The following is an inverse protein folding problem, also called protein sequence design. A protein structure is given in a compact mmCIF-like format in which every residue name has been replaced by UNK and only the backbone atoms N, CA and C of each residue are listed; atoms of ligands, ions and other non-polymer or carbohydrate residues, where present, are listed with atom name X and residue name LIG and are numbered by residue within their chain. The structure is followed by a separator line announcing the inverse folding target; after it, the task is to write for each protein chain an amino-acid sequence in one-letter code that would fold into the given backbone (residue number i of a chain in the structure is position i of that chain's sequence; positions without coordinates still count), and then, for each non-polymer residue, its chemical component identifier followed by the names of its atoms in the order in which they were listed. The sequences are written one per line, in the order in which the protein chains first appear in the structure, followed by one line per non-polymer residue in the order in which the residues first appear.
data_IF_077428280508
#
_entry.id   IF_077428280508
#
_cell.length_a   1.000
_cell.length_b   1.000
_cell.length_c   1.000
_cell.angle_alpha   90.00
_cell.angle_beta   90.00
_cell.angle_gamma   90.00
#
_symmetry.space_group_name_H-M   'P 1'
#
loop_
_entity.id
_entity.type
_entity.pdbx_description
1 polymer ?
#
# COMPACT_ATOMS: atom_id res chain seq x y z
N UNK A 1 -18.14 23.55 18.84
CA UNK A 1 -17.58 23.22 17.63
C UNK A 1 -17.54 21.70 17.28
N UNK A 2 -17.30 21.72 16.00
CA UNK A 2 -17.94 20.04 15.82
C UNK A 2 -16.29 19.63 15.18
N UNK A 3 -16.40 18.34 16.06
CA UNK A 3 -14.48 17.33 15.85
C UNK A 3 -13.87 17.89 14.69
N UNK A 4 -15.04 18.19 13.70
CA UNK A 4 -14.32 18.15 11.56
C UNK A 4 -13.59 19.96 11.88
N UNK A 5 -14.40 20.56 12.81
CA UNK A 5 -13.71 21.98 12.59
C UNK A 5 -12.34 21.90 13.54
N UNK A 6 -11.91 20.96 14.94
CA UNK A 6 -10.96 21.11 15.09
C UNK A 6 -9.66 20.54 14.69
N UNK A 7 -9.99 19.32 14.01
CA UNK A 7 -8.99 18.91 12.92
C UNK A 7 -8.84 19.59 11.96
N UNK A 8 -9.20 19.96 10.86
CA UNK A 8 -9.55 20.97 10.18
C UNK A 8 -8.55 22.18 10.22
N UNK A 9 -9.01 22.92 11.73
CA UNK A 9 -7.56 24.20 12.28
C UNK A 9 -6.46 23.57 12.42
N UNK A 10 -6.29 22.20 13.19
CA UNK A 10 -5.13 21.59 13.21
C UNK A 10 -4.86 21.50 11.88
N UNK A 11 -4.65 21.01 10.69
CA UNK A 11 -4.67 20.54 9.41
C UNK A 11 -4.39 21.81 8.89
N UNK A 12 -4.92 22.91 9.11
CA UNK A 12 -4.27 24.41 8.60
C UNK A 12 -3.20 25.13 9.35
N UNK A 13 -3.15 24.41 10.59
CA UNK A 13 -1.92 25.38 11.62
C UNK A 13 -0.49 24.57 10.62
N UNK A 14 -0.70 23.08 10.29
CA UNK A 14 0.22 22.59 10.39
C UNK A 14 0.29 22.06 8.71
N UNK A 15 -0.29 23.00 7.91
CA UNK A 15 0.01 22.45 6.14
C UNK A 15 1.42 23.41 5.53
N UNK A 16 1.79 22.17 5.31
CA UNK A 16 3.27 22.82 4.40
C UNK A 16 3.08 23.11 3.05
N UNK A 17 4.16 23.94 2.08
CA UNK A 17 3.68 23.92 1.12
C UNK A 17 4.70 23.27 0.30
N UNK A 18 4.38 22.65 -1.34
CA UNK A 18 4.98 21.89 -2.20
C UNK A 18 6.39 22.09 -2.31
N UNK A 19 7.23 20.70 -1.89
CA UNK A 19 8.95 20.56 -1.96
C UNK A 19 8.96 20.51 -0.43
N UNK A 20 8.50 21.35 0.74
CA UNK A 20 8.83 21.21 2.02
C UNK A 20 8.80 19.90 2.66
N UNK A 21 9.34 19.61 3.63
CA UNK A 21 9.47 18.48 4.43
C UNK A 21 8.05 18.39 4.92
N UNK A 22 7.99 17.43 5.24
CA UNK A 22 6.38 16.78 5.52
C UNK A 22 6.42 15.14 6.07
N UNK A 23 5.51 15.09 7.30
CA UNK A 23 5.19 13.97 7.84
C UNK A 23 4.31 13.13 7.45
N UNK A 24 3.11 13.73 7.20
CA UNK A 24 1.55 13.05 6.73
C UNK A 24 1.46 13.97 5.34
N UNK A 25 0.32 13.56 4.47
CA UNK A 25 -0.40 13.92 3.62
C UNK A 25 -1.59 13.55 3.17
N UNK A 26 -2.49 14.54 2.88
CA UNK A 26 -4.28 13.73 3.08
C UNK A 26 -4.11 13.61 1.54
N UNK A 27 -4.61 12.25 1.00
CA UNK A 27 -4.93 11.74 0.02
C UNK A 27 -6.42 12.38 -0.58
N UNK A 28 -7.37 12.27 0.26
CA UNK A 28 -8.45 13.13 0.09
C UNK A 28 -8.62 14.68 -0.38
N UNK A 29 -9.56 15.11 -1.08
CA UNK A 29 -9.67 17.10 -1.41
C UNK A 29 -10.35 17.87 -0.07
N UNK A 30 -9.36 18.65 0.41
CA UNK A 30 -8.14 19.04 -0.47
C UNK A 30 -6.73 18.24 -0.25
N UNK A 31 -5.88 18.12 -1.71
CA UNK A 31 -4.96 17.27 -1.33
C UNK A 31 -3.96 18.32 -0.52
N UNK A 32 -3.22 17.75 0.58
CA UNK A 32 -2.32 18.52 1.46
C UNK A 32 -1.18 17.94 1.73
N UNK A 33 0.22 18.54 2.24
CA UNK A 33 1.21 17.73 3.12
C UNK A 33 1.32 18.35 4.36
N UNK A 34 1.45 17.77 5.37
CA UNK A 34 1.44 18.56 6.96
C UNK A 34 3.02 18.21 7.33
N UNK A 35 3.44 19.22 7.99
CA UNK A 35 4.73 18.77 9.10
C UNK A 35 3.85 18.73 10.77
N UNK A 36 4.02 17.66 11.17
CA UNK A 36 3.61 17.55 12.85
C UNK A 36 4.96 17.05 13.43
N UNK A 37 5.27 18.30 13.96
CA UNK A 37 6.17 18.18 15.22
C UNK A 37 5.74 17.03 16.52
N UNK A 38 6.76 16.71 16.50
CA UNK A 38 6.68 15.39 17.60
C UNK A 38 5.80 16.31 18.87
N UNK A 39 5.95 17.53 19.88
CA UNK A 39 5.02 18.02 20.77
C UNK A 39 3.61 18.42 20.30
N UNK A 40 3.40 17.83 18.82
CA UNK A 40 2.07 18.67 18.02
C UNK A 40 1.56 17.26 17.63
N UNK A 41 1.79 16.14 18.15
CA UNK A 41 1.66 14.44 17.51
C UNK A 41 0.61 13.82 18.27
N UNK A 42 0.98 13.91 19.54
CA UNK A 42 -0.77 13.28 20.61
C UNK A 42 -1.51 14.51 20.40
N UNK A 43 -1.77 15.08 19.85
CA UNK A 43 -2.85 16.22 19.84
C UNK A 43 -3.25 15.69 18.56
N UNK A 44 -2.57 15.49 17.86
CA UNK A 44 -3.03 15.04 15.85
C UNK A 44 -3.87 13.47 16.13
N UNK A 45 -3.17 12.54 17.23
CA UNK A 45 -3.49 11.64 17.21
C UNK A 45 -5.05 11.22 17.64
N UNK A 46 -5.01 11.89 18.85
CA UNK A 46 -6.38 12.31 20.14
C UNK A 46 -7.53 12.91 18.85
N UNK A 47 -7.35 13.86 17.92
CA UNK A 47 -8.26 14.42 17.14
C UNK A 47 -8.61 13.61 15.46
N UNK A 48 -7.44 12.58 15.68
CA UNK A 48 -7.75 12.04 14.40
C UNK A 48 -8.69 10.69 14.92
N UNK A 49 -8.39 10.13 16.27
CA UNK A 49 -9.25 9.35 16.52
C UNK A 49 -10.45 9.57 17.30
N UNK A 50 -10.49 10.93 17.53
CA UNK A 50 -12.02 11.69 18.21
C UNK A 50 -12.62 11.50 16.29
N UNK A 51 -12.14 11.72 15.46
CA UNK A 51 -12.59 11.98 13.91
C UNK A 51 -13.26 10.80 13.33
N UNK A 52 -12.26 9.38 13.75
CA UNK A 52 -12.33 7.90 13.46
C UNK A 52 -13.56 7.64 13.79
N UNK A 53 -13.66 7.79 14.91
CA UNK A 53 -14.58 6.98 15.90
C UNK A 53 -16.38 7.50 15.63
N UNK A 54 -15.97 9.16 15.33
CA UNK A 54 -17.47 9.58 15.54
C UNK A 54 -18.01 9.46 13.43
N UNK A 55 -17.09 8.57 12.61
CA UNK A 55 -17.40 8.14 11.43
C UNK A 55 -17.13 9.15 10.33
N UNK A 56 -16.19 9.75 11.01
CA UNK A 56 -15.24 10.96 9.43
C UNK A 56 -14.55 10.30 8.16
N UNK A 57 -14.60 10.13 7.13
CA UNK A 57 -13.85 9.48 6.74
C UNK A 57 -12.72 10.39 6.18
N UNK A 58 -12.09 9.48 6.75
CA UNK A 58 -10.54 10.31 6.74
C UNK A 58 -9.51 9.82 5.64
N UNK A 59 -8.50 10.23 5.35
CA UNK A 59 -7.91 10.13 3.85
C UNK A 59 -5.71 10.71 4.08
N UNK A 60 -5.90 10.18 5.68
CA UNK A 60 -3.73 10.10 5.85
C UNK A 60 -3.20 9.53 5.39
N UNK A 61 -1.99 9.96 4.73
CA UNK A 61 -1.09 8.91 5.01
C UNK A 61 0.03 8.97 5.31
N UNK A 62 0.94 8.84 6.24
CA UNK A 62 2.45 8.73 6.81
C UNK A 62 3.62 8.63 6.21
N UNK A 63 4.62 9.54 6.15
CA UNK A 63 5.36 9.32 5.39
C UNK A 63 6.57 8.88 6.44
N UNK A 64 7.14 7.28 6.29
CA UNK A 64 7.74 6.41 6.91
C UNK A 64 8.94 7.25 7.45
N UNK A 65 9.37 7.02 9.09
CA UNK A 65 10.92 7.27 9.19
C UNK A 65 11.55 6.42 8.56
N UNK A 66 13.07 6.55 8.84
CA UNK A 66 13.78 5.44 8.55
C UNK A 66 14.76 5.39 9.74
N UNK A 67 15.00 4.09 10.53
CA UNK A 67 14.31 2.96 10.17
C UNK A 67 12.65 3.14 10.49
N UNK A 68 11.96 2.07 10.39
CA UNK A 68 10.33 2.38 10.19
C UNK A 68 9.87 0.60 10.41
N UNK A 69 8.80 0.38 10.87
CA UNK A 69 8.18 -0.76 11.12
C UNK A 69 8.35 -1.37 9.51
N UNK A 70 8.24 -2.71 9.44
CA UNK A 70 8.29 -3.45 8.80
C UNK A 70 6.88 -3.84 7.62
N UNK A 71 6.92 -3.17 6.84
CA UNK A 71 5.42 -3.14 6.04
C UNK A 71 5.38 -3.86 4.87
N UNK A 72 4.02 -4.07 4.18
CA UNK A 72 3.90 -4.80 2.98
C UNK A 72 2.46 -4.67 2.43
N UNK A 73 2.59 -4.19 1.45
CA UNK A 73 1.20 -3.95 0.31
C UNK A 73 1.14 -4.97 -0.74
N UNK A 74 0.34 -5.78 -0.69
CA UNK A 74 0.01 -7.15 -1.89
C UNK A 74 -1.49 -6.31 -2.46
N UNK A 75 -0.85 -6.46 -4.01
CA UNK A 75 -1.76 -5.87 -5.02
C UNK A 75 -2.28 -7.07 -5.53
N UNK A 76 -3.11 -7.55 -5.50
CA UNK A 76 -3.56 -8.87 -6.14
C UNK A 76 -4.67 -8.38 -7.70
N UNK A 77 -4.60 -9.04 -8.88
CA UNK A 77 -5.63 -8.76 -9.66
C UNK A 77 -5.33 -10.49 -10.46
N UNK A 78 -6.57 -10.78 -10.11
CA UNK A 78 -7.58 -12.11 -10.60
C UNK A 78 -8.44 -11.62 -12.07
N UNK A 79 -8.34 -12.66 -13.02
CA UNK A 79 -9.24 -12.38 -13.97
C UNK A 79 -11.10 -12.95 -13.18
N UNK A 80 -11.72 -12.09 -13.85
CA UNK A 80 -13.61 -12.27 -13.36
C UNK A 80 -13.66 -13.68 -13.72
N UNK A 81 -14.46 -14.13 -13.31
CA UNK A 81 -14.87 -15.43 -13.87
C UNK A 81 -15.75 -15.13 -14.70
N UNK A 82 -15.76 -16.05 -15.78
CA UNK A 82 -17.05 -15.93 -17.06
C UNK A 82 -18.85 -16.20 -16.69
N UNK A 83 -18.45 -16.68 -15.27
CA UNK A 83 -19.95 -17.26 -15.24
C UNK A 83 -20.59 -16.44 -14.54
N UNK A 84 -22.11 -16.08 -15.27
CA UNK A 84 -22.86 -15.17 -14.69
C UNK A 84 -23.33 -15.24 -13.78
N UNK A 85 -23.05 -16.57 -13.14
CA UNK A 85 -23.47 -16.63 -11.89
C UNK A 85 -22.93 -16.09 -10.60
N UNK A 86 -22.48 -14.88 -10.67
CA UNK A 86 -21.37 -14.20 -9.97
C UNK A 86 -23.01 -14.10 -8.72
N UNK A 87 -22.57 -14.63 -7.46
CA UNK A 87 -23.40 -15.01 -6.63
C UNK A 87 -23.62 -13.47 -5.77
N UNK A 88 -25.04 -12.70 -6.54
CA UNK A 88 -25.80 -11.73 -5.90
C UNK A 88 -25.75 -12.04 -4.27
N UNK A 89 -25.55 -11.81 -3.16
CA UNK A 89 -25.58 -11.24 -2.10
C UNK A 89 -27.33 -10.33 -2.05
N UNK A 90 -28.08 -11.00 -2.66
CA UNK A 90 -29.52 -10.32 -2.30
C UNK A 90 -29.12 -10.05 -1.01
N UNK A 91 -29.01 -9.14 -0.42
CA UNK A 91 -29.57 -8.88 0.85
C UNK A 91 -30.08 -6.77 0.85
N UNK A 92 -31.61 -7.18 0.71
CA UNK A 92 -32.32 -6.16 0.62
C UNK A 92 -32.62 -5.66 -0.41
N UNK A 93 -34.17 -5.99 -0.96
CA UNK A 93 -34.83 -5.62 -1.71
C UNK A 93 -35.50 -4.16 -1.25
N UNK A 94 -35.00 -3.55 -1.47
CA UNK A 94 -35.21 -1.96 -1.42
C UNK A 94 -34.23 -1.19 -1.47
N UNK A 95 -33.68 -0.53 -2.69
CA UNK A 95 -33.71 0.79 -2.64
C UNK A 95 -32.59 0.93 -4.21
N UNK A 96 -33.16 1.70 -5.10
CA UNK A 96 -32.48 2.40 -6.48
C UNK A 96 -31.29 2.19 -6.63
N UNK A 97 -31.18 2.11 -8.37
CA UNK A 97 -30.50 2.47 -9.21
C UNK A 97 -28.70 2.71 -9.01
N UNK A 98 -28.13 1.89 -7.82
CA UNK A 98 -26.69 1.98 -7.76
C UNK A 98 -26.39 0.57 -6.91
N UNK A 99 -26.53 -0.99 -7.51
CA UNK A 99 -25.97 -2.05 -6.54
C UNK A 99 -24.80 -2.26 -7.40
N UNK A 100 -23.93 -1.50 -7.07
CA UNK A 100 -21.89 -2.07 -6.74
C UNK A 100 -22.30 -3.79 -6.41
N UNK A 101 -21.34 -4.38 -7.73
CA UNK A 101 -21.69 -5.59 -7.58
C UNK A 101 -20.84 -6.17 -6.42
N UNK A 102 -20.86 -6.70 -5.73
CA UNK A 102 -20.23 -7.19 -4.74
C UNK A 102 -19.54 -9.00 -5.45
N UNK A 103 -18.18 -9.40 -5.10
CA UNK A 103 -17.72 -10.28 -5.41
C UNK A 103 -16.73 -11.10 -4.48
N UNK A 104 -16.90 -12.44 -4.47
CA UNK A 104 -16.18 -13.10 -3.42
C UNK A 104 -14.91 -12.93 -3.75
N UNK A 105 -14.35 -13.10 -2.29
CA UNK A 105 -12.33 -13.08 -2.24
C UNK A 105 -12.38 -14.76 -2.96
N UNK A 106 -10.77 -14.21 -3.81
CA UNK A 106 -10.44 -15.20 -4.30
C UNK A 106 -9.14 -15.93 -3.50
N UNK A 107 -8.40 -15.51 -2.82
CA UNK A 107 -7.53 -15.84 -1.59
C UNK A 107 -8.22 -16.53 -0.76
N UNK A 108 -7.47 -17.35 0.51
CA UNK A 108 -8.53 -17.97 1.47
C UNK A 108 -7.49 -16.99 2.97
N UNK A 109 -7.97 -17.57 4.04
CA UNK A 109 -6.76 -17.67 5.16
C UNK A 109 -6.05 -18.41 5.04
N UNK A 110 -5.87 -19.77 4.19
CA UNK A 110 -4.78 -20.62 4.40
C UNK A 110 -3.54 -19.75 2.98
N UNK A 111 -4.07 -18.88 2.66
CA UNK A 111 -3.03 -18.25 1.70
C UNK A 111 -2.22 -17.45 1.92
N UNK A 112 -3.48 -16.78 3.29
CA UNK A 112 -2.95 -15.40 4.07
C UNK A 112 -1.40 -16.18 4.79
N UNK A 113 -2.37 -17.31 5.70
CA UNK A 113 -1.18 -17.87 6.57
C UNK A 113 0.07 -18.45 5.89
N UNK A 114 0.20 -18.66 4.63
CA UNK A 114 1.41 -19.45 3.66
C UNK A 114 2.07 -17.74 3.59
N UNK A 115 1.41 -16.44 3.27
CA UNK A 115 2.45 -15.91 3.15
C UNK A 115 2.85 -15.07 4.40
N UNK A 116 2.29 -14.90 5.22
CA UNK A 116 2.51 -14.97 6.88
C UNK A 116 4.25 -15.51 7.25
N UNK A 117 3.81 -16.53 7.24
CA UNK A 117 4.66 -17.92 7.76
C UNK A 117 5.80 -17.51 6.24
N UNK A 118 5.78 -17.18 5.37
CA UNK A 118 7.35 -17.09 4.53
C UNK A 118 7.73 -16.52 4.97
N UNK A 119 7.00 -14.83 5.15
CA UNK A 119 7.72 -13.40 6.03
C UNK A 119 8.69 -13.80 7.68
N UNK A 120 7.52 -14.85 8.23
CA UNK A 120 8.16 -15.10 9.33
C UNK A 120 9.70 -15.75 9.35
N UNK A 121 9.26 -17.17 8.53
CA UNK A 121 10.16 -17.79 8.50
C UNK A 121 12.10 -16.68 7.79
N UNK A 122 11.60 -16.01 6.64
CA UNK A 122 12.58 -15.17 6.34
C UNK A 122 12.80 -14.09 6.97
N UNK A 123 12.60 -13.49 8.00
CA UNK A 123 12.72 -12.65 9.02
C UNK A 123 13.29 -13.28 10.06
N UNK A 124 13.35 -14.25 10.62
CA UNK A 124 13.70 -15.22 11.37
C UNK A 124 15.33 -16.06 11.01
N UNK A 125 15.55 -15.90 9.88
CA UNK A 125 16.44 -16.24 9.50
C UNK A 125 18.22 -15.24 9.34
N UNK A 126 17.54 -13.99 9.20
CA UNK A 126 18.57 -12.76 9.32
C UNK A 126 18.39 -12.06 10.42
N UNK A 127 17.39 -11.57 11.26
CA UNK A 127 17.05 -10.85 11.78
C UNK A 127 16.61 -11.35 13.47
N UNK A 128 17.38 -10.56 14.39
CA UNK A 128 17.05 -11.08 16.19
C UNK A 128 16.24 -10.26 16.10
N UNK A 129 14.94 -10.88 15.57
CA UNK A 129 13.71 -10.63 16.37
C UNK A 129 13.00 -11.33 17.78
N UNK A 130 12.99 -10.63 18.86
CA UNK A 130 12.29 -11.91 19.93
C UNK A 130 10.92 -12.41 19.86
N UNK A 131 10.70 -13.34 20.16
CA UNK A 131 9.50 -13.83 19.78
C UNK A 131 8.12 -12.78 20.51
N UNK A 132 8.23 -12.10 21.24
CA UNK A 132 7.28 -11.29 22.08
C UNK A 132 6.98 -10.25 20.62
N UNK A 133 8.13 -10.03 19.79
CA UNK A 133 8.25 -9.10 18.98
C UNK A 133 7.44 -9.42 17.62
N UNK A 134 7.53 -10.79 17.36
CA UNK A 134 7.55 -11.37 16.40
C UNK A 134 5.87 -11.18 16.03
N UNK A 135 5.45 -10.37 15.68
CA UNK A 135 3.63 -10.11 15.32
C UNK A 135 3.62 -9.72 14.06
N UNK A 136 2.28 -9.70 13.24
CA UNK A 136 1.96 -9.74 12.28
C UNK A 136 1.05 -9.61 12.36
N UNK A 137 0.19 -8.07 11.69
CA UNK A 137 -1.12 -7.66 11.96
C UNK A 137 -1.27 -7.88 10.27
N UNK A 138 -2.39 -8.38 9.79
CA UNK A 138 -3.01 -8.55 8.46
C UNK A 138 -3.99 -7.55 7.92
N UNK A 139 -4.21 -6.35 7.11
CA UNK A 139 -5.48 -5.88 7.27
C UNK A 139 -5.85 -6.23 5.68
N UNK A 140 -7.56 -6.08 5.60
CA UNK A 140 -8.19 -6.64 4.41
C UNK A 140 -9.33 -5.33 4.11
N UNK A 141 -9.35 -5.06 3.05
CA UNK A 141 -11.22 -4.67 2.50
C UNK A 141 -11.82 -5.45 2.45
N UNK A 142 -13.20 -5.09 3.02
CA UNK A 142 -14.39 -5.45 3.27
C UNK A 142 -14.64 -6.98 1.86
N UNK A 143 -14.20 -6.03 0.45
CA UNK A 143 -14.67 -6.87 -0.65
C UNK A 143 -13.68 -6.47 -1.64
N UNK A 144 -13.11 -7.26 -2.40
CA UNK A 144 -12.61 -7.15 -3.82
C UNK A 144 -13.53 -6.09 -4.47
N UNK A 145 -12.64 -5.45 -5.86
CA UNK A 145 -13.25 -4.35 -6.51
C UNK A 145 -12.95 -4.57 -8.16
N UNK A 146 -13.79 -4.71 -8.82
CA UNK A 146 -14.04 -4.55 -10.56
C UNK A 146 -13.18 -3.32 -10.82
N UNK A 147 -12.03 -3.72 -11.53
CA UNK A 147 -10.92 -2.52 -11.86
C UNK A 147 -10.26 -3.08 -13.32
N UNK A 148 -10.84 -2.37 -14.36
CA UNK A 148 -10.53 -2.78 -16.02
C UNK A 148 -10.48 -4.09 -16.01
N UNK A 149 -11.69 -4.29 -16.37
CA UNK A 149 -12.04 -6.17 -16.43
C UNK A 149 -10.91 -7.03 -15.68
N UNK A 150 -10.32 -6.71 -14.27
CA UNK A 150 -9.96 -7.21 -13.95
C UNK A 150 -10.72 -7.06 -11.99
N UNK A 151 -10.67 -8.70 -11.15
CA UNK A 151 -10.80 -8.72 -9.93
C UNK A 151 -9.65 -7.84 -9.17
N UNK A 152 -9.49 -6.89 -8.40
CA UNK A 152 -8.46 -6.53 -7.74
C UNK A 152 -9.17 -6.47 -6.18
N UNK A 153 -8.04 -7.26 -5.34
CA UNK A 153 -7.52 -7.62 -3.79
C UNK A 153 -6.40 -6.93 -3.27
N UNK A 154 -6.56 -6.70 -2.17
CA UNK A 154 -5.27 -6.57 -1.79
C UNK A 154 -5.08 -6.54 0.14
N UNK A 155 -4.19 -6.86 0.45
CA UNK A 155 -3.43 -7.29 1.76
C UNK A 155 -2.53 -6.49 2.67
N UNK A 156 -2.95 -5.31 2.99
CA UNK A 156 -1.45 -4.90 3.86
C UNK A 156 -1.56 -5.79 5.05
N UNK A 157 0.24 -5.91 5.30
CA UNK A 157 0.60 -6.81 6.74
C UNK A 157 1.48 -5.24 7.19
N UNK A 158 1.55 -5.64 8.46
CA UNK A 158 1.99 -4.84 9.51
C UNK A 158 3.00 -5.60 10.44
N UNK A 159 4.17 -5.43 10.95
CA UNK A 159 4.90 -6.11 12.08
C UNK A 159 5.48 -5.00 12.40
N UNK A 160 4.80 -4.47 13.31
CA UNK A 160 4.96 -3.18 14.12
C UNK A 160 6.45 -2.69 14.97
N UNK A 161 6.78 -4.15 15.70
CA UNK A 161 7.73 -4.30 16.24
C UNK A 161 8.66 -4.68 15.57
N UNK A 162 8.76 -4.93 14.42
CA UNK A 162 10.22 -5.16 13.26
C UNK A 162 10.76 -3.78 12.61
N UNK A 163 11.28 -3.08 13.54
CA UNK A 163 12.05 -1.74 13.11
C UNK A 163 13.41 -1.84 12.08
N UNK A 164 13.28 -1.47 11.03
CA UNK A 164 14.31 -1.84 10.03
C UNK A 164 14.44 -0.82 8.56
N UNK A 165 15.73 -0.98 8.20
CA UNK A 165 16.39 -0.04 7.24
C UNK A 165 15.39 -0.49 5.73
N UNK A 166 15.38 1.05 5.18
CA UNK A 166 14.75 0.53 4.01
C UNK A 166 15.48 -0.72 3.44
N UNK A 167 16.99 -0.41 3.30
CA UNK A 167 17.68 -1.90 2.73
C UNK A 167 17.33 -3.03 3.11
N UNK A 168 17.31 -3.34 4.18
CA UNK A 168 16.37 -4.19 5.19
C UNK A 168 14.67 -4.60 4.35
N UNK A 169 14.46 -3.86 4.16
CA UNK A 169 12.99 -4.40 3.54
C UNK A 169 13.01 -4.66 2.57
N UNK A 170 13.71 -4.07 1.61
CA UNK A 170 14.01 -3.99 0.18
C UNK A 170 14.50 -5.67 -0.12
N UNK A 171 15.79 -6.25 0.93
CA UNK A 171 16.03 -7.38 0.82
C UNK A 171 15.23 -8.34 1.37
N UNK A 172 14.40 -8.00 2.32
CA UNK A 172 13.32 -9.12 2.44
C UNK A 172 12.23 -9.03 1.82
N UNK A 173 11.49 -8.09 1.06
CA UNK A 173 11.32 -8.50 -0.74
C UNK A 173 11.80 -9.07 -1.28
N UNK A 174 12.71 -8.71 -1.64
CA UNK A 174 13.56 -10.26 -2.55
C UNK A 174 13.31 -11.20 -2.05
N UNK A 175 13.59 -11.62 -1.25
CA UNK A 175 13.65 -13.06 -0.22
C UNK A 175 12.66 -13.64 -0.70
N UNK A 176 11.23 -12.59 -0.43
CA UNK A 176 9.97 -13.35 -0.79
C UNK A 176 9.45 -13.15 -1.90
N UNK A 177 9.69 -12.46 -3.39
CA UNK A 177 10.08 -12.85 -4.70
C UNK A 177 10.78 -13.79 -5.12
N UNK A 178 11.76 -14.46 -4.47
CA UNK A 178 12.27 -15.55 -4.81
C UNK A 178 11.38 -16.86 -4.70
N UNK A 179 10.41 -16.44 -3.80
CA UNK A 179 9.95 -17.51 -2.90
C UNK A 179 8.27 -17.79 -3.79
N UNK A 180 8.05 -17.00 -4.14
CA UNK A 180 6.69 -15.84 -4.67
C UNK A 180 6.09 -17.20 -5.70
N UNK A 181 7.11 -18.07 -6.73
CA UNK A 181 5.91 -19.05 -7.55
C UNK A 181 5.29 -20.07 -5.99
N UNK A 182 5.83 -20.59 -5.30
CA UNK A 182 5.27 -21.54 -4.49
C UNK A 182 4.52 -21.05 -3.64
N UNK A 183 4.39 -19.28 -3.17
CA UNK A 183 3.85 -18.82 -1.68
C UNK A 183 2.59 -18.53 -2.77
N UNK A 184 2.17 -18.02 -4.03
CA UNK A 184 0.89 -18.16 -4.83
C UNK A 184 0.76 -19.01 -5.91
N UNK A 185 1.50 -20.49 -5.71
CA UNK A 185 0.58 -21.15 -6.90
C UNK A 185 -0.54 -21.89 -7.25
N UNK A 186 -1.11 -21.33 -5.83
CA UNK A 186 -2.79 -22.06 -5.66
C UNK A 186 -3.88 -20.92 -6.22
N UNK A 187 -3.04 -19.44 -6.49
CA UNK A 187 -4.06 -18.41 -7.13
C UNK A 187 -3.81 -17.99 -8.07
N UNK A 188 -5.51 -17.93 -8.91
CA UNK A 188 -5.43 -17.69 -10.28
C UNK A 188 -4.80 -16.35 -11.03
N UNK A 189 -3.65 -15.59 -9.96
CA UNK A 189 -3.11 -14.03 -10.31
C UNK A 189 -2.69 -14.43 -11.62
N UNK A 190 -2.90 -13.07 -12.19
CA UNK A 190 -2.68 -12.38 -13.33
C UNK A 190 -1.82 -11.45 -13.30
N UNK A 191 -1.36 -11.21 -12.71
CA UNK A 191 -0.30 -10.13 -12.36
C UNK A 191 1.54 -10.55 -12.35
N UNK A 192 2.40 -9.89 -12.28
CA UNK A 192 3.65 -10.38 -12.20
C UNK A 192 4.01 -10.45 -10.10
N UNK A 193 4.39 -11.16 -9.83
CA UNK A 193 5.22 -11.02 -8.81
C UNK A 193 5.72 -9.88 -7.94
N UNK A 194 6.51 -9.38 -9.14
CA UNK A 194 6.74 -7.77 -8.62
C UNK A 194 5.78 -6.83 -8.52
N UNK A 195 4.93 -6.87 -9.18
CA UNK A 195 3.52 -6.54 -8.74
C UNK A 195 2.48 -6.36 -7.59
N UNK A 196 2.69 -7.85 -7.71
CA UNK A 196 1.67 -8.02 -6.00
C UNK A 196 2.71 -7.56 -5.10
N UNK A 197 4.01 -7.91 -4.94
CA UNK A 197 4.37 -7.49 -3.42
C UNK A 197 5.34 -5.64 -4.05
N UNK A 198 4.44 -4.24 -3.36
CA UNK A 198 5.04 -3.62 -4.07
C UNK A 198 5.91 -2.74 -3.46
N UNK A 199 7.33 -2.15 -4.10
CA UNK A 199 7.81 -2.10 -3.44
C UNK A 199 8.17 -0.20 -3.37
N UNK A 200 7.02 0.31 -4.15
CA UNK A 200 6.88 1.82 -3.75
C UNK A 200 6.56 2.33 -2.26
N UNK A 201 6.01 1.40 -1.50
CA UNK A 201 5.71 1.59 -0.03
C UNK A 201 6.88 1.43 0.75
N UNK A 202 8.34 1.26 0.08
CA UNK A 202 9.53 1.04 1.32
C UNK A 202 10.29 2.36 1.19
N UNK A 203 10.11 2.95 -0.24
CA UNK A 203 11.04 4.21 -0.27
C UNK A 203 9.84 5.31 -0.60
N UNK A 204 9.11 4.93 -1.70
CA UNK A 204 8.19 6.50 -2.51
C UNK A 204 7.24 6.76 -1.89
N UNK A 205 6.35 5.66 -1.47
CA UNK A 205 4.78 6.28 -0.91
C UNK A 205 4.80 6.53 0.55
N UNK A 206 3.96 6.96 0.63
CA UNK A 206 3.42 7.24 2.51
C UNK A 206 2.63 6.29 2.30
N UNK A 207 2.58 5.84 3.65
CA UNK A 207 1.40 4.34 4.57
C UNK A 207 0.42 4.88 4.60
N UNK A 208 -0.72 4.53 4.27
CA UNK A 208 -1.64 4.91 4.76
C UNK A 208 -1.73 4.56 6.21
N UNK A 209 -3.01 5.56 6.88
CA UNK A 209 -2.66 5.19 8.35
C UNK A 209 -4.12 4.86 8.37
N UNK A 210 -3.95 3.73 9.58
CA UNK A 210 -5.15 3.15 10.45
C UNK A 210 -6.24 3.31 10.15
N UNK A 211 -7.21 3.09 9.71
CA UNK A 211 -8.71 3.96 9.20
C UNK A 211 -8.61 5.29 8.59
N UNK A 212 -7.74 5.14 7.48
CA UNK A 212 -8.18 6.28 6.58
C UNK A 212 -8.31 5.17 5.39
N UNK A 213 -8.62 5.86 4.32
CA UNK A 213 -8.93 5.58 3.13
C UNK A 213 -8.90 6.18 1.62
N UNK A 214 -8.45 5.66 0.85
CA UNK A 214 -8.58 6.38 -0.62
C UNK A 214 -9.88 7.06 -0.29
N UNK A 215 -10.27 8.12 -1.18
CA UNK A 215 -11.53 8.85 -1.80
C UNK A 215 -12.02 7.35 -3.02
N UNK A 216 -13.67 6.81 -2.64
CA UNK A 216 -14.47 6.02 -2.85
C UNK A 216 -13.76 4.86 -2.85
N UNK A 217 -12.85 4.09 -1.63
CA UNK A 217 -12.72 3.28 -1.60
C UNK A 217 -13.08 2.65 0.10
N UNK A 218 -12.96 1.52 0.09
CA UNK A 218 -13.23 0.63 1.02
C UNK A 218 -11.73 0.80 2.27
N UNK A 219 -12.02 1.01 3.69
CA UNK A 219 -11.08 0.86 4.39
C UNK A 219 -10.54 -0.46 5.00
N UNK A 220 -8.81 -0.18 5.08
CA UNK A 220 -8.64 -1.60 5.46
C UNK A 220 -8.67 -1.90 7.50
N UNK A 221 -8.86 -2.79 7.48
CA UNK A 221 -8.97 -3.48 8.55
C UNK A 221 -8.51 -4.45 9.10
N UNK A 222 -8.22 -4.63 10.33
CA UNK A 222 -7.48 -6.17 11.12
C UNK A 222 -8.30 -7.17 10.44
N UNK A 223 -7.99 -8.11 10.04
CA UNK A 223 -8.59 -9.61 9.53
C UNK A 223 -8.05 -10.71 10.55
N UNK A 224 -7.12 -10.66 10.88
CA UNK A 224 -6.05 -11.60 11.40
C UNK A 224 -4.81 -11.42 11.99
N UNK A 225 -4.85 -11.90 13.09
CA UNK A 225 -3.27 -11.61 13.52
C UNK A 225 -2.42 -12.89 14.01
N UNK A 226 -0.99 -12.23 13.72
CA UNK A 226 -0.12 -13.85 13.91
C UNK A 226 1.05 -13.68 14.73
N UNK A 227 1.25 -14.40 15.48
CA UNK A 227 3.09 -14.10 15.94
C UNK A 227 3.49 -15.54 15.42
N UNK A 228 4.91 -14.93 15.65
CA UNK A 228 5.72 -16.32 15.44
C UNK A 228 6.49 -16.63 16.73
N UNK A 229 6.48 -18.17 17.43
CA UNK A 229 7.10 -18.70 18.58
C UNK A 229 7.45 -20.19 18.58
N UNK A 230 8.48 -20.40 18.84
CA UNK A 230 9.56 -21.77 18.75
C UNK A 230 9.61 -22.37 17.40
N UNK A 231 9.33 -21.51 15.93
CA UNK A 231 9.83 -22.16 14.74
C UNK A 231 8.57 -22.02 14.02
N UNK A 232 7.46 -21.68 14.88
CA UNK A 232 5.78 -21.55 14.20
C UNK A 232 5.48 -20.11 14.13
N UNK A 233 4.55 -20.85 12.61
CA UNK A 233 4.10 -19.03 12.91
C UNK A 233 2.58 -19.94 13.34
N UNK A 234 1.72 -19.05 14.04
CA UNK A 234 0.36 -19.13 14.97
C UNK A 234 -0.24 -18.25 14.61
N UNK A 235 -1.69 -18.61 14.93
CA UNK A 235 -2.67 -17.68 14.70
C UNK A 235 -3.41 -17.22 15.99
N UNK A 236 -2.98 -16.04 16.12
CA UNK A 236 -3.74 -15.49 17.30
C UNK A 236 -5.31 -14.78 17.48
N UNK A 237 -6.13 -15.52 18.08
CA UNK A 237 -7.75 -14.87 18.53
C UNK A 237 -7.83 -13.31 18.68
N UNK A 238 -8.44 -12.70 18.10
CA UNK A 238 -8.47 -11.32 18.48
C UNK A 238 -10.20 -11.22 18.32
N UNK A 239 -10.51 -10.15 19.24
CA UNK A 239 -11.94 -9.50 19.52
C UNK A 239 -11.63 -8.11 19.12
N UNK A 240 -12.20 -7.43 17.61
CA UNK A 240 -11.90 -6.57 17.06
C UNK A 240 -13.08 -5.59 17.64
N UNK A 241 -12.71 -4.37 18.92
CA UNK A 241 -13.58 -3.52 19.30
C UNK A 241 -13.03 -2.17 19.04
N UNK A 242 -13.78 -1.48 19.42
CA UNK A 242 -13.49 0.10 19.31
C UNK A 242 -12.45 0.81 19.68
N UNK A 243 -12.04 0.47 20.84
CA UNK A 243 -11.04 0.42 21.74
C UNK A 243 -10.15 0.12 21.21
N UNK A 244 -9.79 -0.93 20.56
CA UNK A 244 -8.47 -1.65 19.98
C UNK A 244 -8.28 -1.04 18.63
N UNK A 245 -8.96 -0.27 18.10
CA UNK A 245 -8.82 0.76 16.76
C UNK A 245 -8.31 1.75 16.72
N UNK A 246 -8.88 2.56 17.95
CA UNK A 246 -7.51 3.48 18.73
C UNK A 246 -6.48 3.50 18.67
N UNK A 247 -6.19 2.31 19.57
CA UNK A 247 -4.38 1.73 19.65
C UNK A 247 -3.92 1.26 18.66
N UNK A 248 -4.67 0.87 17.38
CA UNK A 248 -4.20 0.27 16.02
C UNK A 248 -3.65 1.57 15.37
N UNK A 249 -4.39 2.70 15.54
CA UNK A 249 -3.79 4.58 14.46
C UNK A 249 -2.19 4.21 15.31
N UNK A 250 -1.93 4.37 16.87
CA UNK A 250 -0.47 4.33 17.16
C UNK A 250 0.46 3.25 16.81
N UNK A 251 0.23 2.22 17.17
CA UNK A 251 0.51 0.77 16.78
C UNK A 251 1.12 0.51 15.09
N UNK A 252 0.44 0.84 14.23
CA UNK A 252 1.05 0.66 12.94
C UNK A 252 1.39 2.68 12.68
N UNK A 253 1.55 2.84 13.27
CA UNK A 253 2.52 4.60 12.94
C UNK A 253 3.82 3.91 12.40
N UNK A 254 3.95 4.83 10.89
CA UNK A 254 5.19 4.31 10.12
C UNK A 254 6.57 5.32 10.83
N UNK A 255 6.06 6.29 11.52
CA UNK A 255 6.58 7.48 12.29
C UNK A 255 7.15 6.95 13.32
N UNK A 256 8.59 6.61 14.11
CA UNK A 256 8.97 6.07 15.19
C UNK A 256 10.09 7.13 15.58
N UNK A 257 9.63 7.13 16.50
CA UNK A 257 10.48 8.04 17.29
C UNK A 257 11.64 7.78 18.01
N UNK A 258 12.63 7.98 18.10
CA UNK A 258 13.96 7.40 19.36
C UNK A 258 14.54 6.74 18.42
N UNK A 259 15.57 6.06 19.54
CA UNK A 259 16.77 4.99 18.98
C UNK A 259 16.30 3.73 18.53
N UNK A 260 16.78 3.16 17.59
CA UNK A 260 16.19 1.66 17.21
C UNK A 260 17.73 1.11 16.87
N UNK A 261 17.81 -0.38 17.69
CA UNK A 261 19.04 -0.68 17.24
C UNK A 261 18.97 -1.53 15.81
N UNK A 262 20.14 -1.90 15.53
CA UNK A 262 20.19 -2.66 13.96
C UNK A 262 19.89 -3.84 14.52
N UNK A 263 18.78 -4.37 14.31
CA UNK A 263 18.37 -6.13 14.71
C UNK A 263 19.01 -6.95 13.26
N UNK A 264 19.87 -6.47 12.32
CA UNK A 264 20.20 -7.53 11.40
C UNK A 264 21.51 -8.48 11.97
N UNK A 265 21.60 -9.76 12.01
CA UNK A 265 22.43 -10.53 12.34
C UNK A 265 23.45 -10.16 11.43
N UNK A 266 25.31 -10.49 12.32
CA UNK A 266 26.25 -9.80 11.83
C UNK A 266 26.82 -10.39 10.91
N UNK A 267 26.06 -11.51 10.66
CA UNK A 267 26.48 -12.17 9.37
C UNK A 267 25.88 -12.37 7.99
N UNK A 268 24.71 -11.60 8.08
CA UNK A 268 23.87 -11.00 6.72
C UNK A 268 24.00 -9.43 6.47
N UNK A 269 24.65 -8.81 7.38
CA UNK A 269 24.77 -7.14 7.30
C UNK A 269 25.56 -6.92 5.99
N UNK A 270 26.82 -7.53 5.86
CA UNK A 270 27.25 -7.86 4.48
C UNK A 270 26.85 -7.94 2.79
N UNK A 271 26.01 -8.73 3.23
CA UNK A 271 24.82 -8.94 1.90
C UNK A 271 23.92 -7.96 1.37
N UNK A 272 23.38 -7.40 3.02
CA UNK A 272 22.03 -6.56 2.42
C UNK A 272 22.69 -5.41 2.17
N UNK A 273 23.85 -4.56 2.44
CA UNK A 273 24.81 -3.78 1.88
C UNK A 273 25.39 -3.81 0.89
N UNK A 274 25.90 -5.31 0.31
CA UNK A 274 26.29 -5.35 -1.20
C UNK A 274 24.63 -5.28 -1.96
N UNK A 275 23.82 -5.61 -1.55
CA UNK A 275 22.58 -6.00 -2.43
C UNK A 275 21.88 -4.80 -2.53
N UNK A 276 22.09 -3.75 -1.75
CA UNK A 276 21.29 -2.15 -1.59
C UNK A 276 22.56 -1.75 -2.41
N UNK A 277 23.48 -1.71 -1.93
CA UNK A 277 24.63 -0.64 -3.14
C UNK A 277 24.31 -1.11 -4.76
N UNK A 278 24.53 -2.36 -5.14
CA UNK A 278 24.90 -2.97 -6.46
C UNK A 278 23.38 -3.36 -7.26
N UNK A 279 22.95 -4.82 -6.37
CA UNK A 279 22.06 -5.40 -6.86
C UNK A 279 20.94 -4.60 -7.25
N UNK A 280 20.32 -3.43 -6.33
CA UNK A 280 18.78 -3.06 -6.54
C UNK A 280 18.51 -1.76 -7.30
N UNK A 281 19.96 -0.84 -7.19
CA UNK A 281 19.79 -0.22 -8.62
C UNK A 281 20.44 -0.51 -9.87
N UNK A 282 21.09 -2.16 -10.14
CA UNK A 282 20.86 -2.43 -11.42
C UNK A 282 19.54 -3.10 -11.86
N UNK A 283 18.82 -3.70 -11.00
CA UNK A 283 17.37 -4.42 -11.12
C UNK A 283 16.29 -2.81 -11.20
N UNK A 284 16.44 -1.76 -10.87
CA UNK A 284 15.85 -0.58 -11.40
C UNK A 284 15.97 -0.27 -12.77
N UNK A 285 17.31 -0.18 -12.75
CA UNK A 285 18.04 -0.01 -14.25
C UNK A 285 17.46 -0.54 -15.26
N UNK A 286 17.50 -1.90 -14.87
CA UNK A 286 17.11 -2.93 -15.92
C UNK A 286 15.22 -2.54 -16.06
N UNK A 287 14.81 -2.23 -15.17
CA UNK A 287 13.41 -2.26 -15.08
C UNK A 287 12.43 -1.10 -16.34
N UNK A 288 13.46 0.04 -15.97
CA UNK A 288 13.63 1.27 -16.34
C UNK A 288 13.64 1.33 -17.88
N UNK A 289 15.18 0.42 -17.99
CA UNK A 289 14.87 -0.25 -19.58
C UNK A 289 14.37 -0.83 -19.87
N UNK A 290 13.54 -1.93 -19.88
CA UNK A 290 12.62 -2.41 -20.33
C UNK A 290 11.28 -1.93 -20.91
N UNK A 291 11.32 -1.07 -19.82
CA UNK A 291 9.83 -0.02 -20.10
C UNK A 291 10.26 0.73 -21.10
N UNK A 292 11.14 1.52 -20.95
CA UNK A 292 11.84 2.25 -22.35
C UNK A 292 11.68 1.20 -23.64
N UNK A 293 11.80 0.07 -23.22
CA UNK A 293 12.04 -0.63 -24.35
C UNK A 293 10.57 -1.42 -25.29
N UNK A 294 9.74 -1.70 -23.95
CA UNK A 294 8.55 -1.57 -24.50
C UNK A 294 7.75 -0.76 -25.02
N UNK A 295 8.07 0.36 -24.56
CA UNK A 295 7.41 2.03 -25.43
C UNK A 295 8.21 2.02 -26.16
N UNK A 296 9.49 1.96 -27.12
CA UNK A 296 10.12 2.29 -28.29
C UNK A 296 10.15 0.71 -28.50
N UNK A 297 10.04 -0.39 -28.14
CA UNK A 297 10.47 -1.21 -29.15
C UNK A 297 9.29 -2.09 -29.58
N UNK A 298 8.33 -1.23 -28.92
CA UNK A 298 6.96 -1.59 -29.96
C UNK A 298 6.78 -0.24 -30.90
N UNK A 299 8.17 -0.03 -31.85
CA UNK A 299 7.92 0.11 -33.26
C UNK A 299 6.81 -0.35 -33.57
N UNK A 300 5.61 -0.13 -33.42
CA UNK A 300 4.94 -0.68 -33.93
C UNK A 300 5.12 -0.47 -35.43
N UNK A 301 4.76 -1.72 -35.98
CA UNK A 301 4.83 -1.97 -37.51
C UNK A 301 3.02 -1.12 -37.91
N UNK A 302 3.21 0.07 -37.38
CA UNK A 302 1.78 0.78 -37.82
C UNK A 302 2.72 0.59 -39.27
N UNK A 303 1.72 -0.30 -40.16
CA UNK A 303 1.19 0.34 -40.90
C UNK A 303 0.44 1.90 -40.91
N UNK A 304 1.33 2.88 -41.54
CA UNK A 304 1.13 4.05 -40.99
C UNK A 304 -0.03 4.35 -42.00
N UNK A 305 -1.04 3.93 -41.22
CA UNK A 305 -2.86 4.68 -41.56
C UNK A 305 -2.25 6.02 -41.56
N UNK A 306 -2.24 6.66 -42.87
CA UNK A 306 -2.18 8.47 -42.84
C UNK A 306 -3.46 8.66 -41.42
N UNK A 307 -2.33 9.25 -40.66
CA UNK A 307 -3.36 10.18 -39.59
C UNK A 307 -3.78 11.55 -40.84
N UNK A 308 -4.98 11.26 -40.93
CA UNK A 308 -5.29 12.53 -41.21
C UNK A 308 -4.86 13.77 -40.65
N UNK A 309 -4.57 14.91 -41.27
CA UNK A 309 -4.37 16.37 -40.79
C UNK A 309 -5.59 16.54 -39.83
N UNK A 310 -6.70 16.59 -40.27
CA UNK A 310 -7.52 16.79 -38.94
C UNK A 310 -7.78 15.94 -37.91
N UNK A 311 -6.92 14.78 -38.07
CA UNK A 311 -7.11 13.85 -36.38
C UNK A 311 -6.08 14.11 -35.61
N UNK A 312 -4.28 14.68 -36.82
CA UNK A 312 -3.86 15.80 -35.63
C UNK A 312 -4.20 16.63 -35.21
N UNK A 313 -5.13 17.64 -35.67
CA UNK A 313 -5.64 19.15 -35.70
C UNK A 313 -6.72 19.16 -33.93
N UNK A 314 -7.31 17.45 -34.30
CA UNK A 314 -8.14 17.20 -33.04
C UNK A 314 -7.17 16.42 -31.98
N UNK A 315 -6.20 15.72 -31.96
CA UNK A 315 -5.11 15.36 -31.10
C UNK A 315 -4.61 16.29 -30.14
N UNK A 316 -4.38 17.62 -31.28
CA UNK A 316 -2.99 18.75 -30.79
C UNK A 316 -4.39 19.79 -29.88
N UNK A 317 -5.43 19.85 -30.24
CA UNK A 317 -6.65 20.64 -29.81
C UNK A 317 -6.80 19.94 -28.60
N UNK A 318 -6.96 18.70 -28.31
CA UNK A 318 -7.29 17.77 -26.94
C UNK A 318 -6.17 18.29 -26.24
N UNK A 319 -5.17 18.01 -26.67
CA UNK A 319 -3.69 18.50 -25.90
C UNK A 319 -3.47 19.84 -25.31
N UNK A 320 -3.74 20.83 -26.27
CA UNK A 320 -3.42 22.41 -25.63
C UNK A 320 -5.01 22.37 -24.98
N UNK A 321 -6.16 22.09 -25.13
CA UNK A 321 -7.12 23.09 -24.79
C UNK A 321 -7.93 22.17 -23.64
N UNK A 322 -8.18 20.74 -23.63
CA UNK A 322 -7.83 19.51 -22.55
C UNK A 322 -7.26 19.32 -21.39
N UNK A 323 -5.84 19.35 -21.89
CA UNK A 323 -4.99 19.26 -20.56
C UNK A 323 -4.60 20.56 -19.68
N UNK A 324 -4.75 20.84 -18.84
CA UNK A 324 -4.32 22.08 -17.39
C UNK A 324 -3.24 21.94 -17.94
N UNK A 325 -2.19 23.05 -18.23
CA UNK A 325 -0.73 23.35 -17.65
C UNK A 325 -0.17 22.61 -16.81
N UNK A 326 -0.89 22.31 -15.16
CA UNK A 326 -0.43 22.00 -14.54
C UNK A 326 -0.37 20.30 -14.44
N UNK A 327 -0.98 19.50 -15.70
CA UNK A 327 -0.54 17.96 -15.42
C UNK A 327 0.30 17.78 -16.35
N UNK A 328 1.18 18.96 -17.25
CA UNK A 328 2.21 18.27 -17.78
C UNK A 328 2.99 18.51 -17.00
N UNK A 329 3.10 18.86 -15.64
CA UNK A 329 4.23 19.07 -14.99
C UNK A 329 4.68 17.58 -14.05
N UNK A 330 3.89 16.78 -14.15
CA UNK A 330 4.13 15.64 -13.13
C UNK A 330 3.99 14.78 -14.08
N UNK A 331 4.93 13.67 -13.90
CA UNK A 331 5.02 12.41 -14.76
C UNK A 331 4.08 11.56 -14.64
N UNK A 332 3.45 11.67 -13.37
CA UNK A 332 2.63 10.51 -12.52
C UNK A 332 1.30 10.71 -13.17
N UNK A 333 1.37 11.81 -13.46
CA UNK A 333 -0.48 12.30 -13.97
C UNK A 333 -0.46 11.65 -15.39
N UNK A 334 0.36 11.20 -16.15
CA UNK A 334 0.70 11.15 -17.31
C UNK A 334 0.43 9.44 -17.67
N UNK A 335 0.65 8.60 -16.63
CA UNK A 335 1.09 7.24 -16.27
C UNK A 335 -0.73 6.10 -16.30
N UNK A 336 -1.28 7.54 -15.43
CA UNK A 336 -2.80 7.58 -14.57
C UNK A 336 -3.99 7.68 -16.23
N UNK A 337 -3.60 8.20 -17.54
CA UNK A 337 -4.45 8.47 -18.66
C UNK A 337 -4.21 7.01 -19.29
#
# INVERSE_FOLDING_TARGET
MGINEDLRSFINKHKVDKGKPYTNTSIGSPKVSLYIPEESYEKFINLYSLALTSGVALHFTEKPTIPSPLRVDLDFRFTIPDDKSGIYSSHNSNSSLNDKKVYDRVYTSDNIFRIVDAYFKIISSFLDVKEKDAIAYVMEKPNPVEFRNKLKDGIHIVFPHIIVENNTQHFIRRKILDMSPEIFKELPICNDFDSIVDKAIIDANCWQMYGSRKPDCDVYRVSCVYNYNNGSTNRIDFESNASDEIKYIQLFSMIKRGNYPDIVKEEFKTEISQYSKHILPAIDQKLKSKVQNNIFGKSLNVNRAYVSDDELVFVKRLVTECLAPSRADNYTDWINL
#
